data_IF_417211663217
#
_entry.id   IF_417211663217
#
_cell.length_a   1.000
_cell.length_b   1.000
_cell.length_c   1.000
_cell.angle_alpha   90.00
_cell.angle_beta   90.00
_cell.angle_gamma   90.00
#
_symmetry.space_group_name_H-M   'P 1'
#
loop_
_entity.id
_entity.type
_entity.pdbx_description
1 polymer ?
#
# COMPACT_ATOMS: atom_id res chain seq x y z
N UNK A 1 14.32 -9.17 10.32
CA UNK A 1 14.39 -7.80 9.33
C UNK A 1 13.91 -8.00 8.85
N UNK A 2 13.30 -6.55 8.67
CA UNK A 2 12.12 -5.66 7.77
C UNK A 2 12.20 -6.45 6.60
N UNK A 3 10.76 -7.03 5.73
CA UNK A 3 10.54 -7.15 4.74
C UNK A 3 11.01 -5.44 4.12
N UNK A 4 11.39 -6.49 2.55
CA UNK A 4 11.36 -5.22 1.34
C UNK A 4 11.01 -5.95 0.25
N UNK A 5 10.95 -5.02 -0.39
CA UNK A 5 10.03 -5.35 -2.19
C UNK A 5 10.31 -4.26 -2.77
N UNK A 6 9.74 -4.81 -4.02
CA UNK A 6 9.57 -4.08 -4.92
C UNK A 6 8.66 -3.63 -5.79
N UNK A 7 7.59 -2.67 -6.42
CA UNK A 7 6.38 -2.71 -6.93
C UNK A 7 7.19 -2.03 -8.19
N UNK A 8 7.17 -2.50 -9.43
CA UNK A 8 7.76 -2.08 -11.22
C UNK A 8 6.16 -1.62 -11.45
N UNK A 9 6.16 -0.19 -11.73
CA UNK A 9 5.29 0.42 -12.85
C UNK A 9 5.61 0.64 -14.19
N UNK A 10 4.67 -0.49 -14.69
CA UNK A 10 5.26 -0.70 -15.99
C UNK A 10 4.13 -0.80 -17.27
N UNK A 11 3.27 0.42 -16.92
CA UNK A 11 1.79 0.61 -17.98
C UNK A 11 1.15 -0.67 -17.93
N UNK A 12 1.28 -1.96 -17.64
CA UNK A 12 0.38 -2.98 -17.67
C UNK A 12 -0.46 -2.84 -16.77
N UNK A 13 -1.54 -3.67 -17.41
CA UNK A 13 -3.26 -3.92 -16.14
C UNK A 13 -2.47 -4.45 -14.65
N UNK A 14 -1.71 -5.00 -14.30
CA UNK A 14 -0.68 -5.89 -13.38
C UNK A 14 0.55 -6.22 -14.03
N UNK A 15 1.19 -5.66 -12.65
CA UNK A 15 2.57 -5.33 -12.28
C UNK A 15 2.97 -5.84 -11.37
N UNK A 16 4.06 -6.60 -11.66
CA UNK A 16 5.25 -7.60 -10.66
C UNK A 16 5.05 -6.29 -9.22
N UNK A 17 4.91 -7.31 -8.32
CA UNK A 17 5.33 -6.88 -6.68
C UNK A 17 6.23 -7.78 -5.85
N UNK A 18 7.30 -7.85 -6.36
CA UNK A 18 8.23 -8.85 -5.63
C UNK A 18 8.63 -8.30 -4.50
N UNK A 19 8.18 -9.23 -3.35
CA UNK A 19 8.84 -9.07 -1.73
C UNK A 19 9.74 -9.94 -1.58
N UNK A 20 10.87 -9.82 -0.98
CA UNK A 20 12.04 -10.75 -1.45
C UNK A 20 11.95 -11.57 0.02
N UNK A 21 11.94 -12.59 -0.33
CA UNK A 21 11.89 -14.11 0.40
C UNK A 21 10.71 -14.15 0.60
N UNK A 22 9.46 -13.56 0.17
CA UNK A 22 8.34 -14.26 0.05
C UNK A 22 7.73 -15.04 -0.90
N UNK A 23 8.27 -13.49 -2.33
CA UNK A 23 7.42 -14.00 -3.73
C UNK A 23 7.22 -12.74 -4.59
N UNK A 24 6.88 -13.06 -5.74
CA UNK A 24 6.46 -12.06 -6.99
C UNK A 24 5.03 -12.02 -6.77
N UNK A 25 3.72 -11.05 -7.02
CA UNK A 25 2.63 -11.31 -6.99
C UNK A 25 2.22 -10.30 -8.01
N UNK A 26 1.23 -10.56 -8.48
CA UNK A 26 0.49 -9.46 -9.84
C UNK A 26 0.03 -8.71 -8.53
N UNK A 27 0.12 -7.12 -8.89
CA UNK A 27 -0.73 -6.01 -8.32
C UNK A 27 -0.50 -5.13 -9.43
N UNK A 28 -1.89 -4.05 -9.02
CA UNK A 28 -1.41 -2.85 -9.52
C UNK A 28 -2.23 -1.77 -8.73
N UNK A 29 -1.45 -0.40 -8.88
CA UNK A 29 -1.50 1.06 -8.67
C UNK A 29 -2.80 1.89 -9.66
N UNK A 30 -3.74 2.72 -9.26
CA UNK A 30 -4.27 3.25 -9.73
C UNK A 30 -5.20 2.74 -10.73
N UNK A 31 -6.19 3.42 -11.32
CA UNK A 31 -7.73 2.92 -11.80
C UNK A 31 -7.67 3.32 -13.82
N UNK A 32 -8.07 2.65 -14.53
CA UNK A 32 -8.63 3.42 -15.87
C UNK A 32 -7.24 3.39 -16.59
N UNK A 33 -6.99 4.24 -17.04
CA UNK A 33 -5.74 5.24 -18.39
C UNK A 33 -4.59 5.10 -17.35
N UNK A 34 -4.70 5.45 -16.25
CA UNK A 34 -3.68 5.78 -15.72
C UNK A 34 -2.99 4.59 -14.70
N UNK A 35 -4.39 3.45 -14.52
CA UNK A 35 -3.33 1.81 -14.15
C UNK A 35 -1.98 1.57 -14.45
N UNK A 36 -0.78 1.60 -13.10
CA UNK A 36 0.38 1.24 -13.03
C UNK A 36 1.32 2.03 -14.44
N UNK A 37 0.95 3.52 -14.73
CA UNK A 37 1.44 4.44 -15.24
C UNK A 37 2.39 5.20 -14.41
N UNK A 38 3.87 5.02 -13.88
CA UNK A 38 4.93 5.71 -12.83
C UNK A 38 4.70 7.24 -13.42
N UNK A 39 4.54 7.95 -14.57
CA UNK A 39 4.19 9.31 -15.12
C UNK A 39 2.76 10.02 -14.94
N UNK A 40 1.87 8.94 -14.13
CA UNK A 40 0.71 9.42 -13.39
C UNK A 40 0.22 9.85 -11.73
N UNK A 41 2.25 9.90 -11.22
CA UNK A 41 1.77 9.99 -9.81
C UNK A 41 1.06 11.54 -9.43
N UNK A 42 0.88 12.53 -9.97
CA UNK A 42 0.35 13.74 -9.62
C UNK A 42 -1.18 13.56 -9.70
N UNK A 43 -1.97 12.39 -10.21
CA UNK A 43 -3.54 12.27 -10.70
C UNK A 43 -3.90 11.72 -9.01
N UNK A 44 -4.32 12.86 -8.84
CA UNK A 44 -5.37 12.54 -7.66
C UNK A 44 -6.49 11.71 -7.96
N UNK A 45 -7.07 10.50 -6.87
CA UNK A 45 -7.82 9.58 -6.63
C UNK A 45 -7.39 8.51 -7.91
N UNK A 46 -7.42 8.61 -9.53
CA UNK A 46 -7.04 7.46 -10.23
C UNK A 46 -5.54 7.11 -10.36
N UNK A 47 -4.65 7.79 -10.20
CA UNK A 47 -3.02 7.79 -10.56
C UNK A 47 -2.93 6.87 -9.68
N UNK A 48 -1.51 6.11 -9.91
CA UNK A 48 -0.75 4.92 -9.09
C UNK A 48 0.13 5.47 -8.00
N UNK A 49 0.75 5.02 -7.10
CA UNK A 49 1.06 5.02 -6.14
C UNK A 49 2.20 5.53 -6.43
N UNK A 50 2.62 7.08 -5.86
CA UNK A 50 3.98 7.88 -6.56
C UNK A 50 5.05 7.36 -6.43
N UNK A 51 5.77 7.32 -7.52
CA UNK A 51 7.53 6.42 -7.47
C UNK A 51 8.06 6.95 -5.96
N UNK A 52 8.89 6.28 -5.47
CA UNK A 52 9.32 6.38 -4.12
C UNK A 52 9.46 5.18 -3.03
N UNK A 53 9.84 5.00 -2.12
CA UNK A 53 10.09 4.39 -1.49
C UNK A 53 9.02 4.98 -0.11
N UNK A 54 7.99 3.44 0.28
CA UNK A 54 6.59 3.06 1.10
C UNK A 54 7.11 2.20 2.54
N UNK A 55 7.16 2.63 3.72
CA UNK A 55 6.58 2.10 5.32
C UNK A 55 5.52 0.79 4.75
N UNK A 56 5.74 0.28 5.29
CA UNK A 56 4.55 -0.56 5.25
C UNK A 56 3.94 -1.10 6.83
N UNK A 57 2.88 -0.14 7.58
CA UNK A 57 2.64 0.27 8.64
C UNK A 57 1.24 -0.53 8.76
N UNK A 58 1.05 -0.72 10.25
CA UNK A 58 -0.16 -1.25 10.92
C UNK A 58 -0.94 -0.17 10.79
N UNK A 59 -2.32 -0.38 10.23
CA UNK A 59 -3.47 0.94 10.02
C UNK A 59 -3.72 1.13 11.07
N UNK A 60 -3.41 0.54 12.75
CA UNK A 60 -3.40 0.49 14.33
C UNK A 60 -2.60 1.41 14.84
N UNK A 61 -1.36 1.22 13.89
CA UNK A 61 -0.26 2.29 14.68
C UNK A 61 -0.53 3.80 15.18
N UNK A 62 -1.41 4.30 14.06
CA UNK A 62 -1.70 6.10 14.16
C UNK A 62 -2.81 6.11 15.24
N UNK A 63 -2.29 6.69 16.88
CA UNK A 63 -3.15 7.16 17.96
C UNK A 63 -4.14 6.41 18.38
N UNK A 64 -4.60 6.30 19.74
CA UNK A 64 -4.80 5.19 20.68
C UNK A 64 -6.35 5.46 20.38
N UNK A 65 -6.78 6.40 20.01
CA UNK A 65 -8.47 6.41 19.48
C UNK A 65 -9.46 5.98 19.14
N UNK A 66 -8.53 5.40 17.84
CA UNK A 66 -9.34 4.89 16.56
C UNK A 66 -9.57 3.02 16.96
N UNK A 67 -8.77 2.57 18.03
CA UNK A 67 -8.95 0.93 17.67
C UNK A 67 -10.08 0.61 17.96
N UNK A 68 -10.83 1.06 18.79
CA UNK A 68 -11.97 0.33 19.60
C UNK A 68 -13.39 0.75 18.53
N UNK A 69 -13.54 1.60 17.37
CA UNK A 69 -14.23 1.49 16.39
C UNK A 69 -14.38 0.70 15.19
N UNK A 70 -12.92 0.65 14.45
CA UNK A 70 -12.58 0.23 13.52
C UNK A 70 -12.74 -1.49 14.17
N UNK A 71 -12.39 -1.83 15.10
CA UNK A 71 -12.65 -3.44 15.23
C UNK A 71 -13.99 -3.86 14.99
N UNK A 72 -15.09 -2.83 15.50
CA UNK A 72 -15.92 -3.62 15.91
C UNK A 72 -16.88 -3.42 14.65
N UNK A 73 -16.45 -2.49 13.96
CA UNK A 73 -17.42 -2.38 12.49
C UNK A 73 -16.54 -3.44 11.64
N UNK A 74 -15.73 -3.74 11.46
CA UNK A 74 -14.61 -4.60 10.25
C UNK A 74 -15.45 -6.21 10.97
N UNK A 75 -15.39 -6.47 12.06
CA UNK A 75 -15.91 -7.70 12.27
C UNK A 75 -18.04 -8.11 11.96
N UNK A 76 -18.34 -6.97 12.00
CA UNK A 76 -19.50 -6.64 11.35
C UNK A 76 -19.93 -7.23 10.16
N UNK A 77 -18.78 -6.16 9.42
CA UNK A 77 -18.64 -6.30 7.71
C UNK A 77 -18.39 -7.34 7.06
N UNK A 78 -17.24 -8.07 7.96
CA UNK A 78 -17.13 -9.56 7.56
C UNK A 78 -17.89 -10.78 7.65
N UNK A 79 -18.91 -10.39 8.78
CA UNK A 79 -20.21 -11.89 8.40
C UNK A 79 -21.14 -11.14 7.45
N UNK A 80 -21.39 -10.08 7.21
CA UNK A 80 -22.41 -9.36 6.17
C UNK A 80 -22.14 -9.00 4.90
N UNK A 81 -21.19 -8.86 4.65
CA UNK A 81 -20.79 -8.82 3.07
C UNK A 81 -19.84 -9.82 2.86
N UNK A 82 -19.62 -10.87 2.83
CA UNK A 82 -18.77 -11.73 1.93
C UNK A 82 -16.75 -11.17 1.92
N UNK A 83 -16.42 -10.55 2.28
CA UNK A 83 -15.76 -9.74 2.16
C UNK A 83 -14.05 -10.79 2.86
N UNK A 84 -13.50 -11.31 1.93
CA UNK A 84 -12.16 -12.05 2.75
C UNK A 84 -11.61 -11.11 3.70
N UNK A 85 -11.34 -9.93 3.59
CA UNK A 85 -10.46 -9.12 4.52
C UNK A 85 -11.26 -7.76 4.62
N UNK A 86 -11.22 -7.72 6.01
CA UNK A 86 -11.67 -6.11 6.51
C UNK A 86 -10.50 -4.94 6.40
N UNK A 87 -10.88 -3.78 6.24
CA UNK A 87 -10.03 -2.75 6.02
C UNK A 87 -9.25 -2.31 7.58
N UNK A 88 -9.41 -3.14 8.71
CA UNK A 88 -8.32 -3.00 9.46
C UNK A 88 -7.16 -4.11 8.98
N UNK A 89 -7.31 -5.07 8.67
CA UNK A 89 -6.77 -6.38 8.04
C UNK A 89 -5.42 -5.34 7.09
N UNK A 90 -6.29 -4.22 6.36
CA UNK A 90 -4.74 -3.88 5.49
C UNK A 90 -3.63 -2.70 6.25
N UNK A 91 -2.61 -2.75 4.90
CA UNK A 91 -1.36 -2.16 5.95
C UNK A 91 -1.20 -1.04 5.03
N UNK A 92 -1.06 0.34 5.99
CA UNK A 92 -0.68 1.47 5.80
C UNK A 92 0.16 1.54 4.81
N UNK A 93 0.84 2.76 3.89
CA UNK A 93 1.49 2.60 2.64
C UNK A 93 2.14 4.35 3.22
N UNK A 94 3.09 4.51 4.30
CA UNK A 94 3.84 5.86 4.63
C UNK A 94 5.07 6.02 3.67
N UNK A 95 4.97 7.17 2.69
CA UNK A 95 5.87 7.27 1.67
C UNK A 95 7.01 8.00 2.93
N UNK A 96 8.33 7.52 2.72
CA UNK A 96 9.85 7.68 2.95
C UNK A 96 9.88 9.35 2.69
N UNK A 97 9.42 10.16 2.77
CA UNK A 97 9.71 11.36 2.81
C UNK A 97 9.92 12.63 3.88
N UNK A 98 9.64 13.74 4.26
CA UNK A 98 10.37 14.30 5.54
C UNK A 98 9.00 13.93 6.95
N UNK A 99 7.51 13.80 6.68
CA UNK A 99 6.51 13.54 7.62
C UNK A 99 6.58 12.10 7.69
N UNK A 100 6.84 11.23 6.72
CA UNK A 100 6.73 9.77 7.05
C UNK A 100 5.14 9.70 7.68
N UNK A 101 4.04 9.97 6.91
CA UNK A 101 2.46 10.27 7.28
C UNK A 101 1.66 9.25 6.61
N UNK A 102 0.02 9.60 6.59
CA UNK A 102 -0.87 9.06 5.81
C UNK A 102 -0.90 9.70 5.10
N UNK A 103 -0.34 10.92 4.53
CA UNK A 103 -0.63 12.12 3.32
C UNK A 103 0.88 12.01 2.40
N UNK A 104 1.44 12.46 1.54
CA UNK A 104 2.16 13.13 0.71
C UNK A 104 1.85 14.30 -0.03
N UNK A 105 2.59 15.02 -0.52
CA UNK A 105 2.82 16.01 -1.80
C UNK A 105 3.73 15.59 -2.75
N UNK A 106 3.22 15.00 -3.67
CA UNK A 106 3.78 14.46 -5.16
C UNK A 106 3.34 15.86 -6.13
N UNK A 107 4.59 16.29 -6.54
CA UNK A 107 4.81 17.62 -7.67
C UNK A 107 3.20 18.15 -7.59
N UNK A 108 3.57 18.84 -6.13
CA UNK A 108 2.61 19.77 -5.73
C UNK A 108 0.99 19.40 -5.68
N UNK A 109 0.42 18.05 -5.85
CA UNK A 109 -0.70 17.36 -5.86
C UNK A 109 -0.20 16.69 -4.45
N UNK A 110 -1.63 16.89 -3.50
CA UNK A 110 -1.83 16.29 -2.04
C UNK A 110 -2.23 14.77 -2.55
N UNK A 111 -1.71 13.86 -1.87
CA UNK A 111 -1.75 12.59 -1.88
C UNK A 111 -2.30 11.82 -0.79
N UNK A 112 -3.25 11.05 -0.44
CA UNK A 112 -3.05 10.69 0.48
C UNK A 112 -3.58 8.69 0.82
N UNK A 113 -3.98 8.21 2.19
CA UNK A 113 -4.68 7.16 2.83
C UNK A 113 -4.45 5.79 1.79
N UNK A 114 -2.93 5.56 1.65
CA UNK A 114 -2.39 4.76 0.63
C UNK A 114 -2.64 3.42 1.79
N UNK A 115 -2.82 2.25 0.91
CA UNK A 115 -2.93 1.16 1.15
C UNK A 115 -2.22 -0.18 0.47
N UNK A 116 -2.00 -0.99 1.19
CA UNK A 116 -1.76 -2.24 0.40
C UNK A 116 -2.84 -3.02 1.15
N UNK A 117 -3.76 -3.51 0.08
CA UNK A 117 -5.20 -4.39 -0.20
C UNK A 117 -5.30 -4.98 -1.03
N UNK A 118 -6.15 -6.24 -0.74
CA UNK A 118 -6.81 -7.27 -1.88
C UNK A 118 -7.96 -6.18 -2.59
N UNK A 119 -8.26 -6.17 -4.11
CA UNK A 119 -9.84 -5.44 -3.85
C UNK A 119 -9.60 -5.65 -5.77
N UNK A 120 -9.98 -4.30 -6.37
CA UNK A 120 -11.09 -3.95 -8.01
C UNK A 120 -10.59 -2.84 -8.08
N UNK A 121 -10.12 -1.78 -7.26
CA UNK A 121 -10.50 -0.60 -7.20
C UNK A 121 -9.22 0.21 -6.50
N UNK A 122 -8.13 0.50 -7.01
CA UNK A 122 -6.52 1.08 -6.34
C UNK A 122 -6.80 3.29 -6.86
N UNK A 123 -7.59 3.64 -5.48
CA UNK A 123 -7.28 5.04 -5.62
C UNK A 123 -5.37 5.67 -5.44
N UNK A 124 -4.98 5.01 -6.08
CA UNK A 124 -3.30 4.92 -5.31
C UNK A 124 -2.59 4.19 -4.55
N UNK A 125 -3.63 2.86 -4.02
CA UNK A 125 -2.93 1.97 -3.39
C UNK A 125 -2.16 0.69 -4.46
N UNK A 126 -1.28 0.22 -3.27
CA UNK A 126 -1.18 -1.23 -3.72
C UNK A 126 -2.42 -2.42 -3.33
N UNK A 127 -2.71 -2.76 -4.66
CA UNK A 127 -3.83 -3.57 -5.10
C UNK A 127 -3.61 -4.78 -5.83
N UNK A 128 -4.18 -5.79 -4.54
CA UNK A 128 -3.96 -6.83 -5.05
C UNK A 128 -5.07 -7.92 -5.53
N UNK A 129 -4.89 -8.36 -6.84
CA UNK A 129 -6.79 -9.09 -7.21
C UNK A 129 -6.98 -9.75 -6.47
N UNK A 130 -6.18 -11.13 -6.36
CA UNK A 130 -6.49 -11.96 -5.78
C UNK A 130 -6.12 -12.39 -4.14
N UNK A 131 -7.44 -12.48 -3.31
CA UNK A 131 -7.33 -12.71 -1.90
C UNK A 131 -6.30 -13.72 -1.38
N UNK A 132 -6.22 -14.72 -2.35
CA UNK A 132 -4.79 -15.97 -1.52
C UNK A 132 -3.76 -15.43 -1.39
N UNK A 133 -3.22 -13.90 -2.61
CA UNK A 133 -2.12 -13.70 -3.10
C UNK A 133 -2.12 -12.91 -1.42
N UNK A 134 -2.89 -12.10 -0.93
CA UNK A 134 -2.68 -11.09 -0.31
C UNK A 134 -2.71 -11.52 1.22
N UNK A 135 -3.41 -13.00 0.94
CA UNK A 135 -3.52 -13.71 2.25
C UNK A 135 -1.57 -13.97 2.61
N UNK A 136 -0.83 -14.41 1.54
CA UNK A 136 0.03 -14.62 1.90
C UNK A 136 1.20 -13.84 2.08
N UNK A 137 0.75 -12.70 1.74
CA UNK A 137 1.80 -11.33 1.29
C UNK A 137 1.25 -10.93 2.79
N UNK A 138 0.27 -10.73 3.44
CA UNK A 138 -0.11 -10.44 4.76
C UNK A 138 0.53 -11.20 6.30
N UNK A 139 0.08 -12.26 5.76
CA UNK A 139 0.62 -13.29 6.82
C UNK A 139 2.95 -13.09 6.94
N UNK A 140 3.26 -13.17 5.75
CA UNK A 140 4.58 -12.70 5.55
C UNK A 140 4.71 -11.23 6.26
N UNK A 141 4.45 -10.49 6.78
CA UNK A 141 4.52 -9.30 6.62
C UNK A 141 4.17 -9.11 8.59
N UNK A 142 3.12 -9.70 8.62
CA UNK A 142 2.79 -10.01 9.86
C UNK A 142 3.78 -11.09 11.20
N UNK A 143 4.48 -11.78 10.14
CA UNK A 143 5.64 -12.82 10.90
C UNK A 143 6.42 -12.10 11.32
N UNK A 144 6.92 -10.93 10.60
CA UNK A 144 8.06 -10.23 10.21
C UNK A 144 8.12 -8.97 11.88
N UNK A 145 9.57 -9.07 12.46
CA UNK A 145 10.05 -8.31 13.04
C UNK A 145 9.81 -6.90 12.71
N UNK A 146 8.82 -6.27 13.40
CA UNK A 146 9.00 -4.39 13.32
C UNK A 146 10.44 -3.92 13.65
N UNK A 147 10.43 -2.81 12.83
CA UNK A 147 11.23 -1.83 12.63
C UNK A 147 11.38 -0.56 13.43
N UNK A 148 11.91 0.45 14.00
CA UNK A 148 11.78 1.55 13.86
C UNK A 148 12.29 2.73 12.48
N UNK A 149 11.65 3.29 12.46
CA UNK A 149 11.37 4.18 10.90
C UNK A 149 12.40 5.22 11.85
N UNK A 150 13.58 5.17 10.85
CA UNK A 150 15.05 6.34 11.43
C UNK A 150 14.38 7.79 11.78
N UNK A 151 13.47 8.36 11.25
CA UNK A 151 13.32 9.65 11.45
C UNK A 151 12.20 10.12 12.33
N UNK A 152 11.92 8.43 12.83
CA UNK A 152 9.71 8.52 13.63
C UNK A 152 9.86 7.20 14.63
N UNK A 153 11.25 7.23 15.67
CA UNK A 153 11.01 6.35 16.31
C UNK A 153 10.02 5.49 16.90
N UNK A 154 8.92 6.42 17.32
CA UNK A 154 7.77 5.78 17.93
C UNK A 154 7.04 5.19 16.75
N UNK A 155 6.87 5.32 15.46
CA UNK A 155 6.72 4.91 14.28
C UNK A 155 7.05 3.04 13.83
N UNK A 156 6.76 2.27 13.77
CA UNK A 156 6.93 0.66 13.75
C UNK A 156 6.72 -0.01 12.58
N UNK A 157 7.38 -0.33 11.68
CA UNK A 157 7.22 -0.61 10.44
C UNK A 157 7.30 -2.10 10.54
N UNK A 158 6.67 -3.00 9.30
CA UNK A 158 6.96 -4.05 9.09
C UNK A 158 7.74 -4.20 7.62
N UNK A 159 8.05 -3.52 7.02
CA UNK A 159 8.62 -3.48 5.98
C UNK A 159 9.16 -2.11 4.92
N UNK A 160 9.16 -2.50 3.97
CA UNK A 160 9.75 -1.26 3.01
C UNK A 160 9.10 -1.75 1.63
N UNK A 161 8.23 -0.67 0.93
CA UNK A 161 8.32 -1.23 -0.85
C UNK A 161 8.76 -0.01 -1.76
N UNK A 162 9.82 -0.23 -2.44
CA UNK A 162 9.96 0.92 -3.39
C UNK A 162 9.15 0.40 -4.12
N UNK A 163 8.45 1.80 -5.10
CA UNK A 163 7.33 2.19 -6.30
C UNK A 163 8.56 2.72 -6.94
N UNK A 164 9.26 1.83 -8.42
CA UNK A 164 9.48 2.16 -9.38
C UNK A 164 8.77 2.22 -10.83
N UNK A 165 8.87 3.71 -11.43
CA UNK A 165 8.47 4.07 -12.36
C UNK A 165 9.65 3.03 -13.59
N UNK A 166 8.43 2.32 -14.10
CA UNK A 166 9.34 1.90 -15.12
C UNK A 166 8.39 1.52 -16.82
N UNK A 167 7.65 2.34 -17.12
CA UNK A 167 7.00 2.26 -18.21
C UNK A 167 7.18 3.79 -18.94
N UNK A 168 5.81 4.29 -19.66
CA UNK A 168 5.93 6.01 -20.24
C UNK A 168 5.52 6.27 -18.83
N UNK A 169 6.81 7.89 -19.32
CA UNK A 169 6.74 8.95 -18.37
C UNK A 169 5.81 9.83 -18.79
N UNK A 170 5.25 9.66 -19.76
CA UNK A 170 3.73 10.46 -19.99
C UNK A 170 2.67 10.19 -19.34
N UNK A 171 1.31 10.51 -18.82
CA UNK A 171 0.63 10.67 -18.70
C UNK A 171 -0.87 11.27 -19.51
N UNK A 172 -1.36 10.27 -19.69
CA UNK A 172 -2.59 11.30 -20.38
C UNK A 172 -3.89 11.80 -20.67
#
# INVERSE_FOLDING_TARGET
MALQGTLILNDADYAPLNIYGVGVFMAFSGNGAYRNRGGCGAVAGDGPLPPGKYWVIDRGAGGFFGKRKAEIQDAWNKYVKGVAFGRSEWFALYREDAAIDDETWYEGVRRELFRLHPGTISEGCITIPHNSDYARIRQAFMNTSMVSVPSKPSLMARGLIEVVANGSNTCP
#
